data_IF_727921616816
#
_entry.id   IF_727921616816
#
_cell.length_a   1.000
_cell.length_b   1.000
_cell.length_c   1.000
_cell.angle_alpha   90.00
_cell.angle_beta   90.00
_cell.angle_gamma   90.00
#
_symmetry.space_group_name_H-M   'P 1'
#
loop_
_entity.id
_entity.type
_entity.pdbx_description
1 polymer ?
#
# COMPACT_ATOMS: atom_id res chain seq x y z
N UNK A 1 26.76 24.27 4.68
CA UNK A 1 27.25 23.76 5.28
C UNK A 1 26.55 22.71 5.19
N UNK A 2 27.75 21.44 4.79
CA UNK A 2 27.44 19.96 4.93
C UNK A 2 26.89 19.06 5.59
N UNK A 3 27.03 19.80 7.21
CA UNK A 3 27.53 18.48 8.19
C UNK A 3 25.37 18.57 8.75
N UNK A 4 24.81 19.71 8.42
CA UNK A 4 23.53 19.43 8.50
C UNK A 4 22.25 18.69 7.31
N UNK A 5 22.82 18.71 6.18
CA UNK A 5 22.16 17.78 5.16
C UNK A 5 22.34 16.28 5.64
N UNK A 6 24.02 15.83 6.04
CA UNK A 6 23.89 14.63 6.58
C UNK A 6 23.27 13.59 7.45
N UNK A 7 23.26 14.89 8.71
CA UNK A 7 22.30 14.48 9.88
C UNK A 7 20.79 14.35 9.31
N UNK A 8 20.72 15.31 8.65
CA UNK A 8 19.18 15.13 8.14
C UNK A 8 18.70 13.89 7.35
N UNK A 9 19.72 13.14 6.59
CA UNK A 9 19.64 12.35 6.13
C UNK A 9 19.29 10.99 6.87
N UNK A 10 20.62 10.83 7.54
CA UNK A 10 20.63 9.92 8.49
C UNK A 10 19.15 9.57 9.61
N UNK A 11 18.82 10.88 10.43
CA UNK A 11 17.55 10.60 11.03
C UNK A 11 16.50 10.41 10.18
N UNK A 12 15.94 10.65 9.05
CA UNK A 12 15.06 10.32 8.75
C UNK A 12 15.08 8.71 7.64
N UNK A 13 16.48 8.48 7.45
CA UNK A 13 16.78 6.74 7.29
C UNK A 13 16.37 5.72 8.38
N UNK A 14 17.11 6.55 9.55
CA UNK A 14 16.56 5.41 10.82
C UNK A 14 15.09 5.41 11.49
N UNK A 15 14.52 5.92 10.50
CA UNK A 15 12.40 5.95 11.51
C UNK A 15 11.48 6.42 10.56
N UNK A 16 11.27 5.36 9.36
CA UNK A 16 10.97 5.44 7.97
C UNK A 16 9.82 4.69 7.93
N UNK A 17 9.74 3.82 8.85
CA UNK A 17 8.65 3.05 9.01
C UNK A 17 7.88 3.47 10.73
N UNK A 18 6.44 3.33 11.27
CA UNK A 18 6.26 3.22 12.72
C UNK A 18 5.73 2.04 12.65
N UNK A 19 5.92 1.11 13.89
CA UNK A 19 5.40 -0.12 14.30
C UNK A 19 3.92 -0.24 14.28
N UNK A 20 3.61 -1.28 13.88
CA UNK A 20 1.85 -1.25 13.24
C UNK A 20 1.03 -0.66 12.16
N UNK A 21 2.52 -0.24 11.25
CA UNK A 21 1.75 0.85 9.97
C UNK A 21 0.98 -0.28 9.07
N UNK A 22 0.28 -0.55 8.58
CA UNK A 22 -0.30 -1.28 7.50
C UNK A 22 0.47 -1.87 6.38
N UNK A 23 1.46 -0.80 6.14
CA UNK A 23 2.42 -0.88 5.00
C UNK A 23 3.71 -2.37 4.62
N UNK A 24 3.64 -2.66 6.54
CA UNK A 24 4.59 -3.96 6.89
C UNK A 24 3.87 -4.88 6.48
N UNK A 25 2.28 -5.06 5.90
CA UNK A 25 2.02 -6.11 5.56
C UNK A 25 2.35 -6.42 4.02
N UNK A 26 3.12 -5.46 3.73
CA UNK A 26 3.31 -5.58 2.18
C UNK A 26 4.55 -6.33 2.00
N UNK A 27 4.82 -7.08 0.71
CA UNK A 27 6.11 -7.82 0.65
C UNK A 27 7.15 -6.29 0.03
N UNK A 28 8.45 -6.59 0.60
CA UNK A 28 9.39 -5.81 0.40
C UNK A 28 10.12 -5.90 -1.00
N UNK A 29 9.81 -5.52 -1.93
CA UNK A 29 10.90 -5.65 -3.45
C UNK A 29 11.44 -4.47 -3.81
N UNK A 30 12.23 -4.11 -2.71
CA UNK A 30 13.15 -2.97 -2.94
C UNK A 30 14.45 -3.77 -3.96
N UNK A 31 14.88 -4.72 -3.08
CA UNK A 31 16.10 -5.49 -4.12
C UNK A 31 16.07 -5.44 -5.22
N UNK A 32 14.49 -5.97 -5.81
CA UNK A 32 14.18 -5.33 -7.33
C UNK A 32 14.27 -4.50 -8.15
N UNK A 33 14.56 -3.40 -7.66
CA UNK A 33 14.10 -2.15 -8.17
C UNK A 33 15.61 -1.75 -8.83
N UNK A 34 15.47 -1.21 -9.95
CA UNK A 34 16.93 -0.75 -11.08
C UNK A 34 16.19 0.82 -11.48
N UNK A 35 17.34 1.56 -11.10
CA UNK A 35 16.73 3.13 -12.18
C UNK A 35 15.26 3.80 -11.49
N UNK A 36 15.19 3.44 -10.24
CA UNK A 36 13.96 4.00 -10.17
C UNK A 36 12.50 3.26 -10.15
N UNK A 37 13.21 1.97 -11.27
CA UNK A 37 11.84 1.30 -11.69
C UNK A 37 11.94 0.05 -11.26
N UNK A 38 10.49 -0.71 -10.43
CA UNK A 38 10.42 -2.07 -10.50
C UNK A 38 9.97 -2.74 -11.97
N UNK A 39 11.08 -4.23 -12.06
CA UNK A 39 10.40 -4.80 -13.58
C UNK A 39 9.89 -5.96 -12.75
N UNK A 40 8.87 -6.28 -13.07
CA UNK A 40 7.72 -7.45 -12.71
C UNK A 40 7.56 -7.77 -14.08
N UNK A 41 7.73 -9.63 -13.95
CA UNK A 41 6.79 -10.43 -15.38
C UNK A 41 5.84 -11.05 -14.70
N UNK A 42 4.67 -10.67 -15.59
CA UNK A 42 3.28 -10.72 -15.02
C UNK A 42 3.40 -12.88 -15.52
N UNK A 43 2.38 -13.16 -15.43
CA UNK A 43 2.67 -14.88 -15.76
C UNK A 43 1.65 -14.98 -16.72
N UNK A 44 1.96 -15.62 -17.88
CA UNK A 44 1.04 -15.90 -18.78
C UNK A 44 -0.09 -16.99 -18.38
N UNK A 45 -0.91 -17.24 -19.48
CA UNK A 45 -1.97 -17.68 -18.97
C UNK A 45 -1.68 -19.31 -18.67
N UNK A 46 -2.29 -19.80 -17.56
CA UNK A 46 -1.85 -21.58 -17.19
C UNK A 46 -2.47 -22.25 -18.47
N UNK A 47 -1.79 -23.48 -18.53
CA UNK A 47 -2.46 -24.27 -19.89
C UNK A 47 -3.53 -25.21 -19.10
N UNK A 48 -4.14 -25.48 -20.22
CA UNK A 48 -5.48 -26.43 -20.48
C UNK A 48 -4.89 -27.79 -20.09
N UNK A 49 -6.22 -28.26 -19.14
CA UNK A 49 -5.99 -29.40 -18.44
C UNK A 49 -6.76 -30.19 -19.12
N UNK A 50 -6.89 -31.38 -19.86
CA UNK A 50 -7.56 -32.53 -20.34
C UNK A 50 -7.81 -33.76 -19.58
N UNK A 51 -9.17 -33.95 -19.44
CA UNK A 51 -9.57 -35.28 -18.66
C UNK A 51 -10.11 -36.21 -19.62
N UNK A 52 -9.16 -37.36 -20.02
CA UNK A 52 -9.47 -38.52 -20.45
C UNK A 52 -9.53 -38.21 -22.51
N UNK A 53 -8.20 -37.40 -22.43
CA UNK A 53 -7.98 -36.76 -24.16
C UNK A 53 -7.81 -38.26 -24.80
N UNK A 54 -8.47 -38.46 -26.03
CA UNK A 54 -8.53 -39.64 -26.96
C UNK A 54 -7.83 -38.79 -28.10
N UNK A 55 -7.70 -37.23 -28.46
CA UNK A 55 -6.73 -36.58 -29.19
C UNK A 55 -5.27 -36.57 -29.24
N UNK A 56 -4.48 -37.42 -30.02
CA UNK A 56 -3.02 -37.14 -29.76
C UNK A 56 -2.41 -36.29 -31.20
N UNK A 57 -1.74 -36.03 -31.22
CA UNK A 57 -0.65 -35.24 -30.30
C UNK A 57 -1.56 -34.28 -29.36
N UNK A 58 -0.98 -33.74 -28.05
CA UNK A 58 -1.59 -32.53 -27.26
C UNK A 58 -1.00 -31.55 -28.35
N UNK A 59 -1.71 -30.22 -28.30
CA UNK A 59 -0.89 -29.04 -28.78
C UNK A 59 -0.11 -28.44 -28.02
N UNK A 60 0.89 -27.89 -28.42
CA UNK A 60 1.87 -27.07 -28.15
C UNK A 60 1.36 -25.46 -27.62
N UNK A 61 0.93 -25.16 -26.53
CA UNK A 61 0.70 -23.47 -26.36
C UNK A 61 2.27 -22.99 -25.95
N UNK A 62 2.50 -22.19 -26.34
CA UNK A 62 3.75 -21.10 -25.79
C UNK A 62 3.18 -20.15 -24.95
N UNK A 63 3.84 -20.32 -23.71
CA UNK A 63 3.71 -19.31 -22.72
C UNK A 63 3.89 -18.15 -22.83
N UNK A 64 3.18 -16.75 -22.77
CA UNK A 64 3.93 -15.72 -22.89
C UNK A 64 4.04 -14.34 -21.29
N UNK A 65 5.19 -14.24 -21.07
CA UNK A 65 4.82 -13.85 -19.90
C UNK A 65 5.19 -12.31 -20.20
N UNK A 66 4.17 -11.46 -19.50
CA UNK A 66 4.25 -10.12 -20.19
C UNK A 66 4.98 -9.16 -19.06
N UNK A 67 5.96 -8.51 -19.31
CA UNK A 67 6.86 -7.63 -18.44
C UNK A 67 5.69 -6.11 -18.38
N UNK A 68 6.03 -5.53 -17.04
CA UNK A 68 4.97 -4.53 -16.35
C UNK A 68 6.13 -3.95 -15.43
N UNK A 69 6.70 -2.75 -16.03
CA UNK A 69 7.34 -1.57 -15.47
C UNK A 69 6.05 -0.98 -14.14
N UNK A 70 7.00 -0.40 -13.07
CA UNK A 70 6.22 -0.19 -12.32
C UNK A 70 7.61 1.47 -11.54
N UNK A 71 7.32 2.59 -12.52
CA UNK A 71 7.80 3.82 -12.11
C UNK A 71 7.72 4.27 -10.54
N UNK A 72 8.54 4.23 -9.74
CA UNK A 72 8.94 4.50 -8.19
C UNK A 72 8.63 6.05 -7.86
N UNK A 73 7.58 6.62 -7.48
CA UNK A 73 7.60 7.81 -6.96
C UNK A 73 8.61 8.46 -6.17
N UNK A 74 9.30 9.44 -6.20
CA UNK A 74 9.92 10.35 -5.21
C UNK A 74 9.47 11.57 -4.47
N UNK A 75 9.24 10.96 -3.01
CA UNK A 75 8.92 12.68 -2.04
C UNK A 75 9.84 12.69 -1.28
N UNK A 76 9.85 14.39 -1.38
CA UNK A 76 10.31 15.47 -0.85
C UNK A 76 9.90 16.28 0.24
N UNK A 77 10.30 16.91 0.86
CA UNK A 77 9.62 17.67 1.80
C UNK A 77 10.23 19.08 1.57
N UNK A 78 9.35 20.46 1.55
CA UNK A 78 10.33 21.83 1.51
C UNK A 78 11.18 21.91 2.66
N UNK A 79 12.67 22.91 2.19
CA UNK A 79 13.54 22.98 3.34
C UNK A 79 12.90 23.91 4.46
N UNK A 80 12.95 23.58 5.88
CA UNK A 80 12.60 24.44 6.71
C UNK A 80 13.67 25.03 7.69
N UNK A 81 14.19 26.24 7.67
CA UNK A 81 14.56 26.60 7.97
C UNK A 81 14.75 27.44 9.96
N UNK A 82 15.50 26.85 9.99
CA UNK A 82 15.90 26.92 11.84
C UNK A 82 16.61 28.30 11.95
N UNK A 83 16.62 29.22 12.33
CA UNK A 83 17.36 30.56 12.56
C UNK A 83 17.20 30.60 14.09
N UNK A 84 18.56 30.41 14.88
CA UNK A 84 18.77 30.76 15.65
C UNK A 84 20.20 30.27 16.49
N UNK A 85 21.33 30.54 16.44
CA UNK A 85 22.29 30.25 17.03
C UNK A 85 22.62 30.20 18.59
N UNK A 86 21.98 31.45 19.17
CA UNK A 86 22.06 31.68 20.55
C UNK A 86 21.52 31.02 21.64
N UNK A 87 21.06 30.01 21.17
CA UNK A 87 20.67 28.64 22.40
C UNK A 87 20.98 27.60 21.63
N UNK A 88 21.98 27.04 22.07
CA UNK A 88 22.50 25.71 21.72
C UNK A 88 21.56 24.48 22.24
N UNK A 89 21.23 24.67 23.91
CA UNK A 89 19.95 23.47 24.06
C UNK A 89 19.00 23.69 23.06
N UNK A 90 18.72 24.82 23.12
CA UNK A 90 17.07 24.95 22.75
C UNK A 90 16.67 24.99 20.96
N UNK A 91 18.14 25.19 20.35
CA UNK A 91 18.35 24.88 19.01
C UNK A 91 18.61 23.22 18.69
N UNK A 92 18.60 22.46 19.66
CA UNK A 92 18.41 20.67 19.40
C UNK A 92 17.19 20.39 19.73
N UNK A 93 16.49 20.80 20.89
CA UNK A 93 15.05 20.05 20.69
C UNK A 93 13.78 20.93 19.45
N UNK A 94 14.50 21.93 18.88
CA UNK A 94 14.07 22.75 17.49
C UNK A 94 14.09 21.60 16.28
N UNK A 95 15.46 21.56 16.70
CA UNK A 95 15.72 20.44 15.20
C UNK A 95 15.10 19.42 15.06
N UNK A 96 15.18 18.65 16.82
CA UNK A 96 14.76 17.23 16.72
C UNK A 96 12.95 17.43 16.04
N UNK A 97 12.50 18.44 16.89
CA UNK A 97 10.81 19.20 16.57
C UNK A 97 10.89 18.69 14.90
N UNK A 98 11.34 19.60 13.78
CA UNK A 98 11.46 19.98 12.93
C UNK A 98 11.72 18.87 12.53
N UNK A 99 12.77 18.14 12.53
CA UNK A 99 12.64 16.32 12.08
C UNK A 99 11.79 16.03 12.08
N UNK A 100 10.89 15.62 13.22
CA UNK A 100 10.04 14.50 13.60
C UNK A 100 8.92 15.15 12.50
N UNK A 101 8.57 16.54 12.42
CA UNK A 101 7.11 17.13 11.66
C UNK A 101 7.72 16.97 9.97
N UNK A 102 9.09 16.35 8.95
CA UNK A 102 8.85 16.10 7.98
C UNK A 102 9.23 15.09 7.98
N UNK A 103 9.36 13.67 8.74
CA UNK A 103 9.33 12.33 9.16
C UNK A 103 7.81 12.40 9.03
N UNK A 104 6.98 12.90 9.92
CA UNK A 104 5.53 12.82 10.06
C UNK A 104 4.89 13.24 8.68
N UNK A 105 5.44 14.11 7.74
CA UNK A 105 4.80 14.10 6.73
C UNK A 105 5.19 13.39 5.39
N UNK A 106 6.05 13.13 5.35
CA UNK A 106 6.86 11.98 4.67
C UNK A 106 5.71 10.82 4.55
N UNK A 107 5.59 10.07 5.96
CA UNK A 107 5.00 9.00 6.04
C UNK A 107 3.62 8.86 6.01
N UNK A 108 2.58 10.34 6.41
CA UNK A 108 1.36 10.34 6.14
C UNK A 108 1.10 10.42 4.60
N UNK A 109 1.85 11.14 4.11
CA UNK A 109 1.95 10.93 2.36
C UNK A 109 2.13 9.93 1.64
N UNK A 110 3.41 8.97 2.32
CA UNK A 110 3.73 7.28 1.84
C UNK A 110 2.66 6.85 1.64
N UNK A 111 1.95 6.34 3.08
CA UNK A 111 0.37 5.85 3.83
C UNK A 111 -0.66 6.21 2.38
N UNK A 112 -1.03 7.45 2.38
CA UNK A 112 -2.12 7.92 1.39
C UNK A 112 -1.83 7.24 -0.05
N UNK A 113 -0.25 7.63 -0.48
CA UNK A 113 0.04 6.94 -1.68
C UNK A 113 -0.46 5.61 -1.78
N UNK A 114 0.29 4.89 -1.18
CA UNK A 114 -0.28 3.19 -0.70
C UNK A 114 -1.11 2.76 -0.81
N UNK A 115 -2.52 3.15 -0.02
CA UNK A 115 -3.31 2.89 0.07
C UNK A 115 -4.73 3.14 -1.47
N UNK A 116 -4.26 4.68 -1.94
CA UNK A 116 -4.76 5.10 -3.19
C UNK A 116 -4.39 3.91 -4.04
N UNK A 117 -3.19 3.67 -4.52
CA UNK A 117 -2.23 3.04 -5.63
C UNK A 117 -2.43 1.23 -5.28
N UNK A 118 -3.07 1.07 -4.27
CA UNK A 118 -3.66 -0.72 -3.50
C UNK A 118 -5.30 -1.13 -3.85
N UNK A 119 -5.81 0.82 -3.73
CA UNK A 119 -7.21 0.40 -4.09
C UNK A 119 -8.06 0.24 -5.56
N UNK A 120 -8.32 -0.92 -6.06
CA UNK A 120 -8.68 -0.46 -7.32
C UNK A 120 -9.51 0.50 -7.56
N UNK A 121 -9.51 0.72 -9.04
CA UNK A 121 -10.35 1.70 -9.32
C UNK A 121 -11.54 1.18 -10.00
N UNK A 122 -11.66 0.01 -10.42
CA UNK A 122 -12.65 -0.06 -10.91
C UNK A 122 -12.99 -1.90 -10.44
N UNK A 123 -14.18 -2.10 -10.73
CA UNK A 123 -14.32 -3.81 -10.01
C UNK A 123 -13.83 -4.62 -11.34
N UNK A 124 -13.18 -5.87 -10.59
CA UNK A 124 -13.19 -6.49 -11.96
C UNK A 124 -12.74 -8.19 -11.53
N UNK A 125 -13.03 -9.03 -11.93
CA UNK A 125 -12.48 -10.53 -12.26
C UNK A 125 -11.52 -10.85 -10.56
N UNK A 126 -10.40 -10.12 -10.49
CA UNK A 126 -9.25 -10.26 -9.40
C UNK A 126 -9.26 -9.31 -8.82
N UNK A 127 -10.10 -7.85 -8.56
CA UNK A 127 -9.91 -6.68 -7.85
C UNK A 127 -11.94 -6.12 -7.66
N UNK A 128 -12.16 -7.09 -6.59
CA UNK A 128 -13.35 -6.93 -6.32
C UNK A 128 -13.72 -5.25 -6.15
N UNK A 129 -14.87 -4.70 -5.98
CA UNK A 129 -15.10 -3.55 -6.00
C UNK A 129 -16.72 -3.15 -5.36
N UNK A 130 -16.83 -2.59 -4.05
CA UNK A 130 -18.25 -3.37 -3.29
C UNK A 130 -18.85 -1.47 -2.70
N UNK A 131 -19.93 -1.60 -3.24
CA UNK A 131 -20.59 -0.11 -2.63
C UNK A 131 -21.10 -0.62 -1.04
N UNK A 132 -20.82 0.17 -0.62
CA UNK A 132 -21.11 -0.31 1.30
C UNK A 132 -23.16 0.29 0.99
N UNK A 133 -23.39 -0.78 1.90
CA UNK A 133 -24.98 -1.24 1.94
C UNK A 133 -25.71 -0.22 2.63
N UNK A 134 -25.06 0.45 4.03
CA UNK A 134 -25.37 0.63 5.27
C UNK A 134 -26.19 1.52 5.14
N UNK A 135 -26.70 2.45 6.15
CA UNK A 135 -27.34 3.64 6.46
C UNK A 135 -26.32 4.84 5.76
N UNK A 136 -27.12 5.78 4.87
CA UNK A 136 -26.96 7.18 4.41
C UNK A 136 -26.49 8.01 5.55
N UNK A 137 -24.89 8.46 5.72
CA UNK A 137 -24.93 9.44 6.90
C UNK A 137 -23.68 10.02 6.18
N UNK A 138 -23.81 11.95 6.34
CA UNK A 138 -23.36 12.77 5.76
C UNK A 138 -22.94 12.78 4.21
N UNK A 139 -23.65 11.61 3.63
CA UNK A 139 -23.74 11.58 2.05
C UNK A 139 -22.28 10.58 1.10
N UNK A 140 -22.20 9.79 2.74
CA UNK A 140 -21.69 8.37 3.06
C UNK A 140 -22.58 7.21 3.16
N UNK A 141 -22.45 6.01 2.67
CA UNK A 141 -23.14 5.00 3.52
C UNK A 141 -22.44 4.31 4.58
N UNK A 142 -23.00 3.84 5.52
CA UNK A 142 -22.02 3.42 6.52
C UNK A 142 -21.64 2.08 5.79
N UNK A 143 -20.25 1.39 6.58
CA UNK A 143 -20.17 0.09 6.03
C UNK A 143 -20.68 -1.03 7.25
N UNK A 144 -21.09 -2.19 7.17
CA UNK A 144 -21.77 -3.05 7.73
C UNK A 144 -20.82 -4.04 7.92
N UNK A 145 -21.22 -5.17 8.61
CA UNK A 145 -20.67 -6.56 8.77
C UNK A 145 -21.01 -7.25 7.65
N UNK A 146 -22.05 -7.28 7.19
CA UNK A 146 -22.48 -8.00 6.08
C UNK A 146 -21.86 -7.23 4.71
N UNK A 147 -21.37 -6.19 4.82
CA UNK A 147 -20.59 -5.92 3.65
C UNK A 147 -19.63 -6.41 3.52
N UNK A 148 -18.69 -6.73 4.93
CA UNK A 148 -17.43 -7.52 4.87
C UNK A 148 -17.68 -8.96 4.83
N UNK A 149 -18.85 -9.58 4.71
CA UNK A 149 -19.22 -11.12 4.62
C UNK A 149 -19.22 -11.16 2.85
N UNK A 150 -19.99 -10.12 2.06
CA UNK A 150 -19.78 -10.32 1.35
C UNK A 150 -18.55 -10.40 0.06
N UNK A 151 -17.68 -8.69 0.85
CA UNK A 151 -16.05 -9.03 -0.02
C UNK A 151 -15.69 -10.61 0.36
N UNK A 152 -15.75 -10.67 1.67
CA UNK A 152 -15.11 -11.84 2.14
C UNK A 152 -15.64 -13.45 0.95
N UNK A 153 -16.48 -13.37 0.83
CA UNK A 153 -17.31 -14.47 -0.44
C UNK A 153 -16.77 -14.40 -1.33
N UNK A 154 -16.91 -13.17 -1.87
CA UNK A 154 -16.18 -12.53 -3.24
C UNK A 154 -14.60 -13.21 -3.49
N UNK A 155 -13.71 -12.92 -2.21
CA UNK A 155 -12.43 -13.68 -2.13
C UNK A 155 -12.27 -15.05 -2.10
N UNK A 156 -13.10 -15.69 -1.17
CA UNK A 156 -13.36 -17.23 -1.47
C UNK A 156 -13.43 -17.71 -2.46
N UNK A 157 -14.61 -17.07 -3.21
CA UNK A 157 -15.00 -17.71 -5.10
C UNK A 157 -13.52 -17.48 -6.00
N UNK A 158 -12.73 -16.75 -5.80
CA UNK A 158 -11.64 -16.11 -6.53
C UNK A 158 -10.48 -17.86 -5.80
N UNK A 159 -11.06 -18.28 -5.04
CA UNK A 159 -9.76 -19.10 -4.20
C UNK A 159 -8.88 -18.39 -3.61
N UNK A 160 -8.68 -17.56 -3.42
CA UNK A 160 -7.34 -16.54 -2.38
C UNK A 160 -7.85 -17.18 -1.28
N UNK A 161 -5.92 -17.42 -0.54
CA UNK A 161 -6.04 -17.66 0.84
C UNK A 161 -6.74 -16.64 1.93
N UNK A 162 -7.37 -16.91 2.22
CA UNK A 162 -7.74 -15.74 3.12
C UNK A 162 -6.98 -16.13 4.42
N UNK A 163 -5.65 -16.51 5.03
CA UNK A 163 -4.54 -16.72 5.87
C UNK A 163 -4.15 -15.64 5.56
N UNK A 164 -4.23 -14.82 3.99
CA UNK A 164 -2.40 -14.38 3.88
C UNK A 164 -3.35 -12.73 3.82
N UNK A 165 -4.94 -12.55 3.92
CA UNK A 165 -5.24 -11.23 3.92
C UNK A 165 -5.65 -10.60 4.98
N UNK A 166 -5.00 -8.71 4.85
CA UNK A 166 -5.30 -8.38 5.85
C UNK A 166 -6.11 -6.98 5.36
N UNK A 167 -7.13 -6.68 6.33
CA UNK A 167 -8.29 -6.01 6.20
C UNK A 167 -7.67 -4.12 6.99
N UNK A 168 -7.84 -3.35 6.22
CA UNK A 168 -7.26 -1.68 6.25
C UNK A 168 -8.06 -0.90 6.03
N UNK A 169 -8.66 -0.84 7.25
CA UNK A 169 -9.96 0.20 7.04
C UNK A 169 -9.75 1.67 7.74
N UNK A 170 -10.59 2.67 7.09
CA UNK A 170 -10.18 4.11 7.81
C UNK A 170 -10.85 4.06 9.20
N UNK A 171 -10.83 5.40 9.65
CA UNK A 171 -11.57 5.56 11.06
C UNK A 171 -12.98 5.64 11.19
N UNK A 172 -13.02 5.88 10.53
CA UNK A 172 -14.61 5.89 9.76
C UNK A 172 -15.00 4.78 9.67
N UNK A 173 -14.97 3.96 8.98
CA UNK A 173 -15.23 2.27 8.43
C UNK A 173 -15.25 1.63 10.16
N UNK A 174 -14.21 1.80 10.88
CA UNK A 174 -14.39 1.27 12.02
C UNK A 174 -14.88 1.93 13.16
N UNK A 175 -15.83 3.30 13.16
CA UNK A 175 -16.47 3.79 13.91
C UNK A 175 -17.81 3.11 13.14
N UNK A 176 -17.81 3.09 12.62
CA UNK A 176 -19.35 2.12 11.54
C UNK A 176 -19.49 0.85 12.21
N UNK A 177 -18.56 0.28 12.10
CA UNK A 177 -18.67 -1.43 12.51
C UNK A 177 -18.73 -1.51 14.10
N UNK A 178 -18.29 -0.33 14.95
CA UNK A 178 -18.37 -0.04 16.41
C UNK A 178 -19.67 0.10 16.66
N UNK A 179 -20.24 0.54 15.80
CA UNK A 179 -22.03 1.46 16.09
C UNK A 179 -22.97 0.55 15.80
N UNK A 180 -22.26 -1.06 14.90
CA UNK A 180 -23.52 -1.96 14.44
C UNK A 180 -23.56 -3.05 15.91
N UNK A 181 -22.52 -3.17 17.09
CA UNK A 181 -22.55 -3.81 17.57
C UNK A 181 -22.83 -3.17 19.01
#
# INVERSE_FOLDING_TARGET
>A
MPIEKELWVDIIKEQPIQEGDFLNESEDLSALVDNNTLHLAEAGVEPEVFIDNDTYPVGIVQREDVPKDILLHTLDTKNTVVRNIEQMQAAYDKMLSVTRGHVNALTRKRRALAAYNWCPLQDGEFTPVLVTTGELVNGRRRLTFDDLDLLEAKFKAMEVDMTQLCLVLTTEHEADLKSEN
#
